data_IF_708490103089
#
_entry.id   IF_708490103089
#
_cell.length_a   1.000
_cell.length_b   1.000
_cell.length_c   1.000
_cell.angle_alpha   90.00
_cell.angle_beta   90.00
_cell.angle_gamma   90.00
#
_symmetry.space_group_name_H-M   'P 1'
#
loop_
_entity.id
_entity.type
_entity.pdbx_description
1 polymer ?
#
# COMPACT_ATOMS: atom_id res chain seq x y z
N UNK A 1 6.60 -9.73 -9.98
CA UNK A 1 5.64 -8.42 -8.89
C UNK A 1 4.35 -10.18 -8.43
N UNK A 2 4.52 -9.78 -7.51
CA UNK A 2 3.50 -10.28 -6.41
C UNK A 2 2.69 -9.80 -5.28
N UNK A 3 2.49 -7.98 -5.78
CA UNK A 3 1.19 -7.26 -5.09
C UNK A 3 0.15 -7.88 -5.74
N UNK A 4 -0.87 -8.03 -4.84
CA UNK A 4 -2.23 -8.49 -5.10
C UNK A 4 -2.86 -7.93 -6.91
N UNK A 5 -4.21 -8.34 -7.16
CA UNK A 5 -3.90 -7.69 -8.21
C UNK A 5 -4.88 -6.51 -8.03
N UNK A 6 -5.51 -6.50 -7.25
CA UNK A 6 -6.24 -5.13 -6.71
C UNK A 6 -5.17 -3.59 -6.61
N UNK A 7 -4.42 -4.16 -5.61
CA UNK A 7 -3.33 -3.04 -5.50
C UNK A 7 -2.73 -2.57 -6.48
N UNK A 8 -2.32 -3.71 -7.63
CA UNK A 8 -2.05 -3.30 -9.08
C UNK A 8 -3.09 -2.27 -10.19
N UNK A 9 -4.41 -2.73 -10.19
CA UNK A 9 -5.29 -2.02 -10.14
C UNK A 9 -5.60 -0.85 -10.00
N UNK A 10 -5.41 -0.25 -8.68
CA UNK A 10 -5.51 1.21 -8.12
C UNK A 10 -4.50 1.54 -8.62
N UNK A 11 -3.05 1.05 -8.51
CA UNK A 11 -1.58 1.92 -8.68
C UNK A 11 -1.91 2.59 -10.71
N UNK A 12 -2.97 1.46 -11.62
CA UNK A 12 -2.87 1.79 -12.72
C UNK A 12 -3.34 3.15 -12.76
N UNK A 13 -4.22 3.33 -11.91
CA UNK A 13 -5.37 4.86 -11.95
C UNK A 13 -4.50 6.37 -11.74
N UNK A 14 -3.59 5.99 -11.08
CA UNK A 14 -2.42 7.63 -10.96
C UNK A 14 -2.15 7.81 -12.51
N UNK A 15 -1.37 6.81 -13.29
CA UNK A 15 -1.30 7.34 -14.90
C UNK A 15 -2.57 8.22 -14.92
N UNK A 16 -3.65 7.88 -14.93
CA UNK A 16 -5.05 8.73 -15.69
C UNK A 16 -4.78 10.08 -14.96
N UNK A 17 -3.91 10.27 -13.67
CA UNK A 17 -4.30 11.49 -12.72
C UNK A 17 -3.17 12.00 -12.52
N UNK A 18 -1.66 12.02 -13.62
CA UNK A 18 -0.50 12.28 -12.91
C UNK A 18 -0.60 14.05 -12.37
N UNK A 19 -1.29 14.61 -12.73
CA UNK A 19 -1.30 16.16 -11.81
C UNK A 19 -2.16 16.06 -10.66
N UNK A 20 -2.93 15.69 -10.63
CA UNK A 20 -3.24 15.24 -8.96
C UNK A 20 -2.96 14.52 -8.21
N UNK A 21 -1.97 13.64 -8.59
CA UNK A 21 -1.31 12.68 -8.05
C UNK A 21 0.15 13.25 -7.33
N UNK A 22 0.71 14.23 -8.27
CA UNK A 22 2.19 15.11 -8.59
C UNK A 22 1.65 16.09 -7.13
N UNK A 23 0.63 16.98 -7.18
CA UNK A 23 -0.28 17.45 -6.58
C UNK A 23 -0.12 17.55 -4.37
N UNK A 24 -0.60 15.90 -5.07
CA UNK A 24 -0.96 14.89 -3.41
C UNK A 24 0.06 14.78 -3.13
N UNK A 25 1.09 13.94 -3.36
CA UNK A 25 2.16 13.74 -3.05
C UNK A 25 3.02 14.95 -2.76
N UNK A 26 3.21 16.25 -2.92
CA UNK A 26 3.61 16.78 -2.71
C UNK A 26 3.04 17.78 -1.21
N UNK A 27 1.94 17.68 -1.27
CA UNK A 27 1.00 18.31 -0.19
C UNK A 27 1.05 17.24 1.13
N UNK A 28 1.26 16.20 0.91
CA UNK A 28 1.75 14.88 2.13
C UNK A 28 3.27 14.75 2.34
N UNK A 29 4.53 14.93 1.40
CA UNK A 29 5.51 15.65 1.77
C UNK A 29 5.88 16.31 3.04
N UNK A 30 5.27 17.77 2.42
CA UNK A 30 5.11 18.68 3.09
C UNK A 30 4.60 18.45 4.61
N UNK A 31 3.21 17.93 4.64
CA UNK A 31 2.47 17.69 6.43
C UNK A 31 3.60 16.40 7.03
N UNK A 32 4.13 15.79 5.88
CA UNK A 32 4.41 14.35 7.10
C UNK A 32 6.20 14.84 7.38
N UNK A 33 6.88 16.14 7.24
CA UNK A 33 7.96 16.31 7.25
C UNK A 33 8.86 16.38 8.15
N UNK A 34 7.61 16.05 9.51
CA UNK A 34 8.73 16.76 11.05
C UNK A 34 9.17 15.12 11.19
N UNK A 35 7.74 14.15 10.43
CA UNK A 35 8.42 12.72 10.86
C UNK A 35 9.67 12.31 10.99
N UNK A 36 10.55 13.40 9.42
CA UNK A 36 11.49 12.55 8.73
C UNK A 36 12.37 12.49 10.05
N UNK A 37 13.42 11.45 10.04
CA UNK A 37 14.74 11.73 10.66
C UNK A 37 15.92 12.07 10.13
N UNK A 38 17.07 12.89 10.51
CA UNK A 38 18.23 13.35 10.16
C UNK A 38 19.28 12.14 10.71
N UNK A 39 19.88 11.33 9.14
CA UNK A 39 21.20 10.60 10.07
C UNK A 39 22.22 11.02 9.00
N UNK A 40 23.38 11.23 9.36
CA UNK A 40 24.78 11.71 8.70
C UNK A 40 24.54 13.01 7.94
N UNK A 41 23.90 13.95 8.45
CA UNK A 41 23.23 14.90 8.03
C UNK A 41 21.96 15.27 6.93
N UNK A 42 21.83 14.29 6.66
CA UNK A 42 21.14 13.36 5.41
C UNK A 42 19.30 12.89 5.82
N UNK A 43 18.34 14.01 5.34
CA UNK A 43 17.17 13.60 5.60
C UNK A 43 16.26 12.17 5.16
N UNK A 44 15.77 11.10 5.79
CA UNK A 44 15.36 9.68 6.03
C UNK A 44 13.98 9.99 6.29
N UNK A 45 13.05 9.02 5.17
CA UNK A 45 13.22 8.20 4.81
C UNK A 45 13.81 9.13 3.25
N UNK A 46 14.62 8.70 2.42
CA UNK A 46 14.29 9.08 1.09
C UNK A 46 13.49 9.63 0.54
N UNK A 47 13.55 10.49 -0.43
CA UNK A 47 11.98 11.23 -1.44
C UNK A 47 12.05 10.03 -2.48
N UNK A 48 12.06 9.26 -2.93
CA UNK A 48 11.97 7.81 -3.21
C UNK A 48 11.01 6.75 -2.52
N UNK A 49 12.09 6.45 -1.40
CA UNK A 49 11.10 5.56 -0.08
C UNK A 49 9.74 6.43 0.12
N UNK A 50 9.69 7.42 0.33
CA UNK A 50 8.27 8.00 0.76
C UNK A 50 7.79 8.05 -0.29
N UNK A 51 7.95 8.30 -2.02
CA UNK A 51 7.05 8.25 -2.72
C UNK A 51 6.31 6.70 -2.41
N UNK A 52 7.20 5.67 -2.74
CA UNK A 52 7.19 4.31 -2.73
C UNK A 52 6.06 3.74 -1.49
N UNK A 53 6.12 4.74 -0.09
CA UNK A 53 4.64 4.71 0.81
C UNK A 53 3.80 5.27 0.63
N UNK A 54 4.13 6.04 -0.24
CA UNK A 54 2.49 6.53 -0.80
C UNK A 54 1.70 6.05 -1.20
N UNK A 55 2.76 5.20 -2.75
CA UNK A 55 2.08 4.38 -3.62
C UNK A 55 1.50 2.93 -2.59
N UNK A 56 2.57 2.63 -2.07
CA UNK A 56 1.70 1.32 -1.66
C UNK A 56 0.84 1.65 -0.44
N UNK A 57 0.24 2.68 0.25
CA UNK A 57 -0.61 3.21 1.13
C UNK A 57 -1.87 2.84 0.25
N UNK A 58 -1.72 3.86 -0.76
CA UNK A 58 -3.13 4.13 -2.07
C UNK A 58 -3.42 2.59 -2.20
N UNK A 59 -2.71 1.63 -2.68
CA UNK A 59 -2.88 0.62 -3.32
C UNK A 59 -3.32 -0.50 -2.30
N UNK A 60 -3.30 -0.54 -1.27
CA UNK A 60 -3.58 -1.24 -0.10
C UNK A 60 -4.19 -0.97 1.04
N UNK A 61 -4.89 0.48 1.04
CA UNK A 61 -5.93 0.94 1.86
C UNK A 61 -6.90 0.54 2.18
N UNK A 62 -7.64 -0.36 2.74
CA UNK A 62 -9.16 -0.83 3.13
C UNK A 62 -10.38 0.01 2.44
N UNK A 63 -10.78 -0.58 1.74
CA UNK A 63 -12.17 0.09 1.69
C UNK A 63 -13.20 0.61 2.68
N UNK A 64 -12.98 -0.16 3.82
CA UNK A 64 -14.04 -0.10 4.43
C UNK A 64 -13.28 0.87 6.05
N UNK A 65 -14.26 1.48 6.67
CA UNK A 65 -12.95 1.85 7.78
C UNK A 65 -12.39 0.78 8.91
N UNK A 66 -11.13 1.35 9.68
CA UNK A 66 -10.67 0.36 10.34
C UNK A 66 -11.18 0.52 11.99
N UNK A 67 -11.23 -0.21 12.09
CA UNK A 67 -11.23 -0.05 14.20
C UNK A 67 -9.74 0.34 14.51
N UNK A 68 -9.60 0.47 15.80
CA UNK A 68 -8.27 1.02 15.91
C UNK A 68 -7.30 -0.23 16.05
N UNK A 69 -7.65 -1.69 16.30
CA UNK A 69 -6.63 -3.03 16.41
C UNK A 69 -7.22 -3.16 14.96
N UNK A 70 -7.52 -2.97 13.55
CA UNK A 70 -7.05 -2.98 12.54
C UNK A 70 -6.34 -2.44 12.30
N UNK A 71 -6.28 -1.09 12.09
CA UNK A 71 -5.24 0.08 11.83
C UNK A 71 -4.22 -0.36 12.43
N UNK A 72 -3.54 -0.93 14.08
CA UNK A 72 -2.61 -1.26 14.45
C UNK A 72 -1.70 -2.26 13.59
N UNK A 73 -2.69 -3.20 13.27
CA UNK A 73 -2.36 -4.23 12.39
C UNK A 73 -1.57 -4.03 11.11
N UNK A 74 -2.45 -3.06 10.60
CA UNK A 74 -2.34 -2.40 9.11
C UNK A 74 -0.85 -1.31 9.29
N UNK A 75 -0.32 -0.60 10.42
CA UNK A 75 0.57 -0.09 10.44
C UNK A 75 1.98 -1.05 10.37
N UNK A 76 1.77 -2.11 11.36
CA UNK A 76 3.15 -2.94 11.28
C UNK A 76 2.82 -3.49 9.92
N UNK A 77 2.03 -3.94 9.26
CA UNK A 77 1.71 -4.75 7.88
C UNK A 77 2.75 -3.57 7.01
N UNK A 78 2.32 -2.47 7.12
CA UNK A 78 3.18 -1.27 5.81
C UNK A 78 4.72 -1.24 6.28
N UNK A 79 4.90 -1.12 7.48
CA UNK A 79 6.45 -1.32 8.27
C UNK A 79 7.05 -2.40 7.75
N UNK A 80 6.59 -3.42 7.73
CA UNK A 80 7.10 -4.90 7.31
C UNK A 80 7.47 -4.85 5.89
N UNK A 81 6.48 -4.42 5.10
CA UNK A 81 6.72 -4.51 3.29
C UNK A 81 7.59 -3.20 3.35
N UNK A 82 7.75 -2.08 3.65
CA UNK A 82 8.81 -0.99 3.66
C UNK A 82 10.57 -1.26 3.81
N UNK A 83 10.23 -1.97 5.02
CA UNK A 83 11.52 -2.37 5.64
C UNK A 83 12.21 -3.43 4.75
N UNK A 84 11.23 -4.34 4.20
CA UNK A 84 11.43 -5.77 3.26
C UNK A 84 11.80 -4.56 1.80
N UNK A 85 11.27 -4.07 1.38
CA UNK A 85 11.42 -2.99 -0.03
C UNK A 85 13.42 -2.40 0.19
N UNK A 86 13.11 -2.10 1.46
CA UNK A 86 14.58 -0.67 1.50
C UNK A 86 16.26 -1.74 1.61
N UNK A 87 15.67 -3.29 2.02
CA UNK A 87 16.64 -3.85 2.19
C UNK A 87 16.64 -4.78 0.73
N UNK A 88 15.93 -5.08 0.31
CA UNK A 88 15.89 -5.36 -1.42
C UNK A 88 16.61 -4.45 -2.04
N UNK A 89 16.36 -2.56 -2.50
CA UNK A 89 17.02 -1.94 -2.70
C UNK A 89 18.23 -1.85 -2.42
N UNK A 90 18.82 -2.39 -1.43
CA UNK A 90 20.15 -2.39 -1.10
C UNK A 90 20.94 -0.65 -1.66
N UNK A 91 19.93 0.35 -0.67
CA UNK A 91 20.21 1.52 -1.16
C UNK A 91 21.32 1.88 0.26
N UNK A 92 20.19 1.48 1.44
CA UNK A 92 20.78 2.14 2.76
C UNK A 92 21.01 0.82 3.80
N UNK A 93 20.32 0.14 3.37
CA UNK A 93 20.17 -1.10 4.27
C UNK A 93 19.97 -2.79 2.66
N UNK A 94 20.80 -3.29 4.04
CA UNK A 94 20.29 -4.59 2.56
C UNK A 94 20.40 -6.23 3.98
N UNK A 95 19.64 -7.17 3.28
CA UNK A 95 19.70 -8.81 4.37
C UNK A 95 20.96 -8.84 4.32
N UNK A 96 22.27 -8.56 3.94
CA UNK A 96 23.29 -9.08 4.77
C UNK A 96 24.19 -7.92 5.50
N UNK A 97 23.66 -6.38 4.75
CA UNK A 97 24.28 -5.58 5.87
C UNK A 97 23.53 -4.29 6.63
N UNK A 98 22.39 -4.54 7.50
CA UNK A 98 21.38 -4.48 8.16
C UNK A 98 21.99 -2.83 8.38
N UNK A 99 20.90 -2.12 8.28
CA UNK A 99 21.43 -0.36 8.90
C UNK A 99 20.17 -0.52 9.61
N UNK A 100 20.07 -0.39 11.08
CA UNK A 100 19.48 -0.21 12.56
C UNK A 100 18.53 1.17 11.78
N UNK A 101 19.51 2.44 12.07
CA UNK A 101 18.93 3.50 11.66
C UNK A 101 18.36 3.88 10.85
N UNK A 102 18.42 2.96 9.78
CA UNK A 102 17.62 3.48 8.65
C UNK A 102 16.30 2.97 8.66
N UNK A 103 16.29 1.75 9.48
CA UNK A 103 15.00 0.88 9.14
C UNK A 103 14.25 1.74 10.36
N UNK A 104 15.03 1.98 11.56
CA UNK A 104 14.16 2.76 12.75
C UNK A 104 13.21 4.08 12.35
N UNK A 105 14.26 4.68 11.50
CA UNK A 105 14.06 5.87 10.75
C UNK A 105 12.45 5.50 9.48
N UNK A 106 12.53 4.67 8.93
CA UNK A 106 11.44 4.38 8.18
C UNK A 106 10.12 3.78 9.31
N UNK A 107 10.61 3.49 10.02
CA UNK A 107 9.43 2.44 11.20
C UNK A 107 8.90 4.09 11.09
N UNK A 108 9.23 4.91 11.94
CA UNK A 108 8.67 6.05 12.79
C UNK A 108 8.52 6.70 11.62
N UNK A 109 8.70 7.31 10.43
CA UNK A 109 8.06 7.83 9.63
C UNK A 109 6.86 7.44 9.16
N UNK A 110 6.26 5.72 9.37
CA UNK A 110 5.68 5.12 8.66
C UNK A 110 4.26 5.06 10.07
N UNK A 111 4.78 5.28 10.98
CA UNK A 111 3.67 5.47 12.58
C UNK A 111 3.67 6.49 12.36
N UNK A 112 4.30 7.74 12.20
CA UNK A 112 4.09 9.54 12.05
C UNK A 112 3.02 9.52 11.12
N UNK A 113 3.46 9.11 10.02
CA UNK A 113 2.52 9.79 9.12
C UNK A 113 0.90 8.61 9.39
N UNK A 114 0.57 7.52 9.54
CA UNK A 114 -0.31 6.98 9.57
C UNK A 114 -0.90 7.11 11.09
N UNK A 115 -0.72 7.95 11.95
CA UNK A 115 -1.03 8.14 13.80
C UNK A 115 -2.04 9.15 13.43
N UNK A 116 -3.39 8.67 13.84
CA UNK A 116 -4.12 9.66 14.42
C UNK A 116 -4.13 10.84 14.51
N UNK A 117 -2.82 11.48 15.05
CA UNK A 117 -2.95 13.09 15.21
C UNK A 117 -2.43 13.66 14.07
N UNK A 118 -2.19 12.73 13.18
CA UNK A 118 -1.66 13.05 11.59
C UNK A 118 -3.13 13.64 11.03
N UNK A 119 -4.28 14.49 11.44
CA UNK A 119 -5.63 14.28 10.96
C UNK A 119 -5.43 15.29 9.61
N UNK A 120 -4.63 16.35 9.33
CA UNK A 120 -4.52 16.69 7.97
C UNK A 120 -4.09 16.10 6.82
N UNK A 121 -3.06 15.15 7.09
CA UNK A 121 -2.84 13.93 6.30
C UNK A 121 -3.43 12.97 5.84
N UNK A 122 -4.29 12.43 6.99
CA UNK A 122 -5.43 11.60 6.74
C UNK A 122 -6.48 11.80 6.12
N UNK A 123 -6.98 13.07 5.93
CA UNK A 123 -7.92 13.55 5.50
C UNK A 123 -7.60 13.57 3.96
N UNK A 124 -6.56 14.40 4.16
CA UNK A 124 -6.66 14.61 2.19
C UNK A 124 -6.24 13.38 2.05
N UNK A 125 -5.60 12.44 2.43
CA UNK A 125 -4.87 11.00 1.73
C UNK A 125 -6.28 10.27 1.31
N UNK A 126 -7.11 9.94 2.78
CA UNK A 126 -8.30 9.42 2.49
C UNK A 126 -9.23 10.11 1.45
N UNK A 127 -9.79 11.20 1.11
CA UNK A 127 -10.33 11.49 0.02
C UNK A 127 -9.51 11.33 -1.03
N UNK A 128 -8.49 11.49 -1.34
CA UNK A 128 -7.77 11.04 -2.72
C UNK A 128 -7.93 9.28 -2.87
N UNK A 129 -7.90 8.67 -2.01
CA UNK A 129 -7.85 7.19 -1.99
C UNK A 129 -8.75 6.61 -2.72
N UNK A 130 -10.09 7.44 -1.83
CA UNK A 130 -11.48 6.81 -2.17
C UNK A 130 -11.49 7.11 -3.64
N UNK A 131 -10.92 8.58 -4.09
CA UNK A 131 -11.05 8.11 -5.82
C UNK A 131 -10.36 7.45 -6.77
N UNK A 132 -9.30 6.85 -6.00
CA UNK A 132 -8.18 6.19 -6.62
C UNK A 132 -8.65 4.40 -6.74
N UNK A 133 -9.64 4.43 -5.39
CA UNK A 133 -9.88 3.24 -5.31
C UNK A 133 -11.49 2.61 -5.98
N UNK A 134 -11.98 3.59 -6.39
CA UNK A 134 -13.55 3.99 -7.17
C UNK A 134 -13.13 3.46 -8.50
N UNK A 135 -12.10 3.94 -9.11
CA UNK A 135 -11.41 3.70 -10.12
C UNK A 135 -11.06 2.23 -10.65
N UNK A 136 -9.84 2.00 -9.71
CA UNK A 136 -9.37 0.68 -9.27
C UNK A 136 -10.75 -0.41 -9.54
N UNK A 137 -11.38 -0.34 -8.89
CA UNK A 137 -12.62 -1.23 -8.73
C UNK A 137 -13.03 -1.61 -10.17
N UNK A 138 -13.03 -0.66 -10.41
CA UNK A 138 -13.53 -0.79 -12.46
C UNK A 138 -12.37 -1.48 -13.20
N UNK A 139 -10.90 -0.87 -12.75
CA UNK A 139 -10.11 -1.89 -13.70
C UNK A 139 -9.82 -3.21 -12.97
N UNK A 140 -10.15 -3.78 -12.43
CA UNK A 140 -10.42 -5.12 -11.46
C UNK A 140 -11.43 -5.63 -12.10
N UNK A 141 -12.33 -5.12 -12.23
CA UNK A 141 -13.59 -5.71 -12.55
C UNK A 141 -13.14 -6.06 -14.27
N UNK A 142 -12.93 -5.26 -14.75
CA UNK A 142 -12.52 -4.99 -16.36
C UNK A 142 -11.85 -6.20 -16.78
N UNK A 143 -10.86 -6.65 -15.68
CA UNK A 143 -9.09 -7.32 -15.98
C UNK A 143 -10.23 -8.68 -15.28
N UNK A 144 -10.79 -8.76 -14.69
CA UNK A 144 -11.63 -10.14 -14.62
C UNK A 144 -12.46 -10.20 -15.73
N UNK A 145 -13.48 -9.66 -16.13
CA UNK A 145 -13.86 -9.80 -17.59
C UNK A 145 -13.44 -10.25 -18.78
N UNK A 146 -12.11 -9.54 -18.61
CA UNK A 146 -11.34 -10.14 -20.01
C UNK A 146 -10.93 -11.67 -19.61
N UNK A 147 -9.92 -11.49 -18.05
CA UNK A 147 -9.97 -13.05 -17.81
C UNK A 147 -10.86 -14.06 -18.74
N UNK A 148 -11.79 -13.83 -18.39
CA UNK A 148 -12.93 -14.89 -18.19
C UNK A 148 -13.33 -15.12 -19.72
N UNK A 149 -13.34 -13.69 -20.31
CA UNK A 149 -14.10 -14.02 -21.81
C UNK A 149 -12.42 -14.40 -22.71
N UNK A 150 -11.52 -13.66 -22.40
CA UNK A 150 -10.40 -13.78 -23.61
C UNK A 150 -9.93 -15.67 -24.10
N UNK A 151 -9.69 -15.69 -24.52
CA UNK A 151 -9.27 -17.13 -25.67
C UNK A 151 -7.80 -17.32 -24.54
N UNK A 152 -7.95 -18.89 -24.36
CA UNK A 152 -7.07 -19.02 -23.54
C UNK A 152 -7.23 -19.89 -22.07
N UNK A 153 -6.47 -20.07 -21.69
CA UNK A 153 -6.36 -20.55 -19.57
C UNK A 153 -6.03 -19.76 -18.52
N UNK A 154 -7.25 -19.14 -18.56
CA UNK A 154 -6.89 -17.61 -17.34
C UNK A 154 -6.30 -18.58 -15.81
N UNK A 155 -5.09 -17.98 -15.30
CA UNK A 155 -5.00 -18.16 -13.96
C UNK A 155 -6.03 -17.38 -12.90
N UNK A 156 -6.47 -17.51 -12.25
CA UNK A 156 -7.49 -17.72 -10.75
C UNK A 156 -6.94 -17.92 -9.71
N UNK A 157 -6.21 -17.52 -8.79
CA UNK A 157 -5.49 -17.51 -7.73
C UNK A 157 -6.05 -17.57 -6.69
N UNK A 158 -6.66 -18.52 -5.46
CA UNK A 158 -7.38 -18.56 -4.44
C UNK A 158 -7.13 -17.33 -3.39
N UNK A 159 -8.71 -17.14 -2.93
CA UNK A 159 -8.72 -15.94 -2.12
C UNK A 159 -8.77 -14.47 -3.29
N UNK A 160 -8.91 -14.27 -4.68
CA UNK A 160 -9.23 -13.83 -5.48
C UNK A 160 -10.58 -13.60 -6.00
N UNK A 161 -11.37 -13.95 -5.29
CA UNK A 161 -12.62 -14.38 -5.49
C UNK A 161 -13.64 -12.47 -5.18
N UNK A 162 -12.72 -12.30 -4.01
CA UNK A 162 -12.58 -11.09 -3.52
C UNK A 162 -11.66 -9.92 -3.68
N UNK A 163 -11.92 -9.04 -3.33
CA UNK A 163 -11.08 -7.53 -3.68
C UNK A 163 -9.78 -7.82 -2.54
N UNK A 164 -8.44 -7.81 -3.52
CA UNK A 164 -7.36 -8.68 -2.86
C UNK A 164 -6.19 -7.47 -2.67
N UNK A 165 -6.41 -7.15 -1.54
CA UNK A 165 -5.50 -5.62 -1.49
C UNK A 165 -3.90 -6.38 -0.57
N UNK A 166 -3.61 -7.16 -0.95
CA UNK A 166 -2.43 -7.70 -0.37
C UNK A 166 -1.11 -7.20 -1.19
N UNK A 167 0.69 -7.21 -0.18
CA UNK A 167 1.47 -6.68 -0.36
C UNK A 167 2.18 -7.77 -1.33
N UNK A 168 3.85 -7.54 -1.51
CA UNK A 168 4.30 -8.94 -1.78
C UNK A 168 4.33 -9.73 -0.53
N UNK A 169 4.89 -11.07 -0.62
CA UNK A 169 5.43 -11.93 0.56
C UNK A 169 6.55 -11.20 1.39
N UNK A 170 5.85 -11.38 2.83
CA UNK A 170 4.85 -12.47 3.15
C UNK A 170 3.95 -11.91 3.83
N UNK A 171 3.16 -10.96 2.81
CA UNK A 171 1.75 -10.28 3.32
C UNK A 171 0.96 -10.99 2.30
N UNK A 172 0.87 -11.32 1.44
CA UNK A 172 0.52 -12.35 0.32
C UNK A 172 -0.22 -13.76 0.58
N UNK A 173 0.80 -14.51 1.68
CA UNK A 173 1.05 -15.83 2.26
C UNK A 173 -0.64 -15.64 4.03
N UNK A 174 -1.00 -14.85 3.83
CA UNK A 174 -2.50 -15.17 4.26
C UNK A 174 -3.18 -16.36 4.26
N UNK A 175 -3.84 -16.88 5.17
CA UNK A 175 -5.33 -17.33 5.33
C UNK A 175 -5.96 -17.07 4.14
N UNK A 176 -6.58 -17.91 3.59
CA UNK A 176 -7.81 -17.65 2.72
C UNK A 176 -9.07 -17.50 3.79
N UNK A 177 -10.04 -16.41 3.72
CA UNK A 177 -10.92 -16.84 4.70
C UNK A 177 -12.15 -17.42 3.83
N UNK A 178 -12.29 -18.87 3.91
CA UNK A 178 -13.28 -19.95 2.98
C UNK A 178 -14.54 -19.61 4.15
N UNK A 179 -14.66 -19.21 5.38
CA UNK A 179 -16.10 -19.22 5.80
C UNK A 179 -16.42 -17.71 5.01
N UNK A 180 -15.75 -16.63 5.15
CA UNK A 180 -16.69 -15.69 4.66
C UNK A 180 -17.01 -16.07 2.96
N UNK A 181 -16.31 -16.48 2.04
CA UNK A 181 -16.38 -16.96 1.27
C UNK A 181 -17.40 -17.77 0.78
N UNK A 182 -17.76 -18.77 1.33
CA UNK A 182 -18.86 -19.68 1.58
C UNK A 182 -19.94 -19.01 1.60
N UNK A 183 -20.24 -18.09 2.89
CA UNK A 183 -21.21 -17.14 3.82
C UNK A 183 -21.89 -16.51 1.93
N UNK A 184 -21.01 -15.53 1.40
CA UNK A 184 -21.11 -15.15 0.28
C UNK A 184 -21.78 -15.35 -0.58
N UNK A 185 -21.09 -17.10 -0.96
CA UNK A 185 -22.01 -17.76 -2.07
C UNK A 185 -23.30 -18.04 -2.11
N UNK A 186 -23.92 -18.47 -0.55
CA UNK A 186 -25.13 -19.06 -0.57
C UNK A 186 -26.38 -18.07 0.15
N UNK A 187 -25.69 -16.55 -0.57
CA UNK A 187 -26.55 -15.58 -0.64
C UNK A 187 -27.21 -15.46 -2.08
#
# INVERSE_FOLDING_TARGET
>A
TKRGEDVRARLNVLSELPGAWKQATTRWARANRRGRSVIDGQSYPSRNEEYLLYQTLIGSWPLEPMSLDEERVYVERIVTYMLKAMREAKVFTSWLNPSQPHEDAMRRFVEATLAPANSAFRADFTAFTRRVARWGLYNSLAQTAIKVMAPGVPDFYQGTEVWDFSLVDPDNRRPVDYERLTAMLSE
#
